data_IF_999461290934
#
_entry.id   IF_999461290934
#
_cell.length_a   1.000
_cell.length_b   1.000
_cell.length_c   1.000
_cell.angle_alpha   90.00
_cell.angle_beta   90.00
_cell.angle_gamma   90.00
#
_symmetry.space_group_name_H-M   'P 1'
#
loop_
_entity.id
_entity.type
_entity.pdbx_description
1 polymer ?
#
# COMPACT_ATOMS: atom_id res chain seq x y z
N UNK A 1 -33.57 32.13 -13.85
CA UNK A 1 -33.39 30.95 -12.63
C UNK A 1 -32.24 30.48 -13.00
N UNK A 2 -30.61 30.91 -12.89
CA UNK A 2 -29.60 30.59 -12.59
C UNK A 2 -29.38 29.72 -11.92
N UNK A 3 -29.64 28.27 -11.84
CA UNK A 3 -29.45 26.97 -11.25
C UNK A 3 -28.30 27.02 -10.67
N UNK A 4 -28.22 27.50 -9.55
CA UNK A 4 -26.90 27.35 -8.15
C UNK A 4 -26.51 25.95 -8.24
N UNK A 5 -25.37 25.95 -9.03
CA UNK A 5 -25.01 24.50 -8.72
C UNK A 5 -24.36 24.03 -7.61
N UNK A 6 -25.10 23.07 -7.10
CA UNK A 6 -24.77 22.05 -5.80
C UNK A 6 -23.37 21.45 -6.10
N UNK A 7 -21.88 22.45 -4.97
CA UNK A 7 -20.88 21.77 -5.40
C UNK A 7 -21.02 20.83 -4.11
N UNK A 8 -21.53 20.15 -3.71
CA UNK A 8 -21.79 19.24 -2.59
C UNK A 8 -22.67 18.26 -3.21
N UNK A 9 -21.89 17.09 -3.10
CA UNK A 9 -21.81 15.75 -3.48
C UNK A 9 -22.90 14.56 -2.63
N UNK A 10 -22.10 14.64 -1.60
CA UNK A 10 -22.06 14.08 -0.24
C UNK A 10 -23.23 14.30 0.61
N UNK A 11 -24.01 13.53 1.30
CA UNK A 11 -25.13 13.87 2.35
C UNK A 11 -24.03 14.55 3.61
N UNK A 12 -24.55 15.26 4.41
CA UNK A 12 -24.08 15.81 5.69
C UNK A 12 -23.37 14.34 6.08
N UNK A 13 -23.79 13.05 6.39
CA UNK A 13 -23.87 11.84 7.55
C UNK A 13 -22.17 11.54 6.43
N UNK A 14 -22.03 11.30 5.53
CA UNK A 14 -21.23 10.88 4.57
C UNK A 14 -19.83 11.93 4.78
N UNK A 15 -20.45 13.13 4.36
CA UNK A 15 -19.02 14.07 4.43
C UNK A 15 -18.06 14.14 6.23
N UNK A 16 -19.29 13.84 7.24
CA UNK A 16 -18.87 13.42 8.38
C UNK A 16 -17.73 12.44 8.82
N UNK A 17 -18.28 11.24 7.97
CA UNK A 17 -17.33 9.79 7.81
C UNK A 17 -16.35 9.96 7.11
N UNK A 18 -16.11 10.70 5.82
CA UNK A 18 -14.86 10.95 4.98
C UNK A 18 -14.09 11.87 5.96
N UNK A 19 -14.67 13.08 7.06
CA UNK A 19 -14.20 14.02 7.75
C UNK A 19 -13.39 13.22 8.77
N UNK A 20 -13.75 13.00 9.62
CA UNK A 20 -13.50 11.46 11.00
C UNK A 20 -12.36 10.53 10.22
N UNK A 21 -12.41 10.29 8.75
CA UNK A 21 -11.60 9.04 8.19
C UNK A 21 -9.88 9.61 8.01
N UNK A 22 -10.54 11.19 7.48
CA UNK A 22 -8.95 11.91 7.17
C UNK A 22 -8.32 12.44 8.70
N UNK A 23 -9.50 13.17 9.22
CA UNK A 23 -8.79 13.07 10.97
C UNK A 23 -7.79 12.20 11.57
N UNK A 24 -8.53 10.61 11.81
CA UNK A 24 -7.97 9.52 11.66
C UNK A 24 -6.49 8.69 11.26
N UNK A 25 -6.95 9.13 9.72
CA UNK A 25 -5.35 9.29 9.14
C UNK A 25 -4.45 9.87 9.24
N UNK A 26 -4.56 11.76 9.72
CA UNK A 26 -3.95 12.49 9.95
C UNK A 26 -3.08 12.10 11.38
N UNK A 27 -4.31 11.86 12.20
CA UNK A 27 -3.40 11.48 13.56
C UNK A 27 -2.42 9.96 13.74
N UNK A 28 -3.08 9.64 12.70
CA UNK A 28 -2.04 8.00 12.43
C UNK A 28 -0.77 8.50 11.53
N UNK A 29 -0.40 9.71 11.45
CA UNK A 29 0.55 9.81 10.43
C UNK A 29 0.76 9.22 9.08
N UNK A 30 -0.59 9.23 8.48
CA UNK A 30 -1.29 8.18 7.08
C UNK A 30 -1.80 10.08 6.28
N UNK A 31 -1.06 11.38 6.72
CA UNK A 31 -1.90 12.47 5.94
C UNK A 31 -2.03 12.52 4.49
N UNK A 32 -3.63 11.89 4.10
CA UNK A 32 -3.50 11.86 2.55
C UNK A 32 -3.55 13.63 2.22
N UNK A 33 -2.47 13.96 0.84
CA UNK A 33 -2.57 14.91 0.14
C UNK A 33 -3.56 15.11 -0.40
N UNK A 34 -3.80 16.70 -1.07
CA UNK A 34 -5.91 16.78 -1.72
C UNK A 34 -5.56 15.72 -3.11
N UNK A 35 -4.95 15.59 -3.04
CA UNK A 35 -4.89 14.46 -4.64
C UNK A 35 -5.78 13.50 -4.18
N UNK A 36 -4.89 13.05 -3.18
CA UNK A 36 -5.38 11.64 -2.81
C UNK A 36 -7.06 11.60 -2.10
N UNK A 37 -6.91 13.09 -1.34
CA UNK A 37 -8.82 13.00 -0.79
C UNK A 37 -9.81 13.28 -2.20
N UNK A 38 -9.38 13.93 -3.10
CA UNK A 38 -9.74 14.05 -4.27
C UNK A 38 -10.30 12.51 -4.67
N UNK A 39 -8.80 11.66 -5.01
CA UNK A 39 -9.51 10.76 -5.73
C UNK A 39 -10.23 9.82 -4.53
N UNK A 40 -9.77 9.64 -3.15
CA UNK A 40 -11.10 9.00 -1.84
C UNK A 40 -12.56 9.45 -2.65
N UNK A 41 -12.45 10.56 -2.77
CA UNK A 41 -13.76 11.30 -3.00
C UNK A 41 -14.48 10.47 -3.95
N UNK A 42 -13.59 10.28 -5.37
CA UNK A 42 -14.09 10.19 -6.64
C UNK A 42 -15.07 8.34 -6.35
N UNK A 43 -13.61 7.36 -5.66
CA UNK A 43 -13.94 5.99 -5.22
C UNK A 43 -15.52 6.32 -4.40
N UNK A 44 -15.30 6.97 -3.43
CA UNK A 44 -16.66 6.99 -2.45
C UNK A 44 -17.96 7.32 -3.59
N UNK A 45 -17.69 8.38 -4.30
CA UNK A 45 -19.03 8.91 -5.08
C UNK A 45 -19.29 7.54 -5.94
N UNK A 46 -18.49 7.23 -6.74
CA UNK A 46 -19.08 5.72 -7.67
C UNK A 46 -19.44 4.53 -6.45
N UNK A 47 -18.63 4.54 -5.53
CA UNK A 47 -19.77 2.88 -4.92
C UNK A 47 -21.50 3.51 -4.15
N UNK A 48 -21.52 4.79 -4.21
CA UNK A 48 -22.99 5.43 -3.52
C UNK A 48 -23.20 5.98 -4.53
N UNK A 49 -23.22 5.84 -5.71
CA UNK A 49 -24.12 5.95 -7.13
C UNK A 49 -24.30 7.44 -7.18
N UNK A 50 -23.21 8.39 -6.57
CA UNK A 50 -23.28 9.68 -6.90
C UNK A 50 -22.41 10.07 -7.64
N UNK A 51 -21.60 9.01 -8.51
CA UNK A 51 -20.89 9.82 -9.84
C UNK A 51 -21.57 10.00 -10.97
N UNK A 52 -22.73 11.29 -10.99
CA UNK A 52 -23.45 11.48 -11.66
C UNK A 52 -22.72 12.56 -12.81
N UNK A 53 -22.67 12.38 -13.56
CA UNK A 53 -21.71 13.28 -14.75
C UNK A 53 -22.51 15.11 -14.94
N UNK A 54 -24.54 14.63 -14.63
CA UNK A 54 -25.27 15.55 -14.11
C UNK A 54 -25.58 16.52 -12.87
N UNK A 55 -24.89 15.90 -12.06
CA UNK A 55 -24.72 16.27 -10.80
C UNK A 55 -22.80 16.91 -10.49
N UNK A 56 -22.31 16.03 -10.65
CA UNK A 56 -20.60 16.64 -10.59
C UNK A 56 -19.72 16.30 -12.08
N UNK A 57 -19.04 17.11 -12.11
CA UNK A 57 -18.15 17.23 -13.02
C UNK A 57 -16.40 17.08 -12.85
N UNK A 58 -16.26 15.59 -11.90
CA UNK A 58 -15.34 14.36 -11.95
C UNK A 58 -15.27 13.94 -13.06
N UNK A 59 -13.79 14.26 -13.57
CA UNK A 59 -13.40 13.33 -14.27
C UNK A 59 -11.77 12.99 -14.15
N UNK A 60 -11.04 11.86 -14.66
CA UNK A 60 -9.96 11.33 -14.64
C UNK A 60 -9.99 10.83 -13.27
N UNK A 61 -10.81 10.02 -12.55
CA UNK A 61 -10.88 9.23 -11.24
C UNK A 61 -10.74 10.39 -10.20
N UNK A 62 -10.86 11.33 -10.43
CA UNK A 62 -10.68 12.39 -9.16
C UNK A 62 -11.43 13.32 -8.97
N UNK A 63 -12.27 13.69 -7.79
CA UNK A 63 -13.26 14.82 -7.72
C UNK A 63 -12.72 15.94 -7.90
N UNK A 64 -13.16 17.22 -8.43
CA UNK A 64 -13.43 18.52 -8.70
C UNK A 64 -12.55 19.28 -7.60
N UNK A 65 -11.55 20.46 -8.05
CA UNK A 65 -10.91 21.19 -7.18
C UNK A 65 -12.18 21.86 -6.22
N UNK A 66 -13.28 22.20 -7.33
CA UNK A 66 -14.60 23.51 -6.70
C UNK A 66 -15.16 22.56 -5.43
N UNK A 67 -15.61 20.82 -5.71
CA UNK A 67 -15.87 20.25 -4.82
C UNK A 67 -15.05 20.61 -3.59
N UNK A 68 -13.75 19.58 -3.58
CA UNK A 68 -12.31 19.61 -2.60
C UNK A 68 -12.74 21.46 -1.84
N UNK A 69 -12.59 22.32 -2.13
CA UNK A 69 -12.77 23.76 -1.52
C UNK A 69 -13.88 23.22 -0.85
N UNK A 70 -15.24 23.08 -1.29
CA UNK A 70 -15.99 23.31 -0.51
C UNK A 70 -16.38 22.49 0.73
N UNK A 71 -16.14 21.30 0.54
CA UNK A 71 -15.98 20.42 1.80
C UNK A 71 -15.18 21.04 2.74
N UNK A 72 -13.87 21.34 2.34
CA UNK A 72 -12.77 21.80 3.40
C UNK A 72 -13.73 23.03 3.96
N UNK A 73 -14.16 24.19 3.28
CA UNK A 73 -15.31 25.23 3.99
C UNK A 73 -16.53 24.11 4.52
N UNK A 74 -17.13 23.42 4.23
CA UNK A 74 -18.38 22.93 5.67
C UNK A 74 -17.46 21.93 6.53
N UNK A 75 -16.07 21.34 6.50
CA UNK A 75 -15.63 21.15 7.77
C UNK A 75 -14.56 21.55 8.23
N UNK A 76 -15.00 22.58 9.32
CA UNK A 76 -13.85 23.68 9.31
C UNK A 76 -12.58 22.85 10.12
N UNK A 77 -13.32 22.08 10.95
CA UNK A 77 -12.11 21.33 11.55
C UNK A 77 -11.00 20.86 10.69
N UNK A 78 -10.78 20.85 9.48
CA UNK A 78 -10.13 19.80 8.74
C UNK A 78 -9.15 21.37 7.92
N UNK A 79 -7.52 21.36 8.30
CA UNK A 79 -7.12 22.79 7.18
C UNK A 79 -5.86 21.87 6.20
N UNK A 80 -5.40 22.74 5.71
CA UNK A 80 -4.54 21.83 4.69
C UNK A 80 -3.19 22.39 5.13
N UNK A 81 -2.40 21.36 5.67
CA UNK A 81 -0.90 21.84 6.78
C UNK A 81 0.66 21.27 5.40
N UNK A 82 1.28 22.03 5.50
CA UNK A 82 2.53 21.23 4.73
C UNK A 82 3.11 20.51 5.94
N UNK A 83 3.28 19.00 6.27
CA UNK A 83 4.06 18.42 7.14
C UNK A 83 5.19 19.25 6.59
N UNK A 84 5.94 19.42 7.60
CA UNK A 84 7.38 19.94 7.84
C UNK A 84 8.48 19.20 6.93
N UNK A 85 9.37 19.77 6.03
CA UNK A 85 10.23 18.92 5.45
C UNK A 85 10.99 18.82 5.89
N UNK A 86 10.66 17.25 6.54
CA UNK A 86 12.05 16.87 7.49
C UNK A 86 12.75 15.48 7.07
N UNK A 87 14.49 15.87 6.80
CA UNK A 87 15.21 14.89 6.86
C UNK A 87 15.28 13.86 8.39
N UNK A 88 14.72 14.57 9.32
CA UNK A 88 14.21 13.79 10.44
C UNK A 88 13.54 12.94 10.06
N UNK A 89 12.69 12.54 9.27
CA UNK A 89 11.39 12.02 9.21
C UNK A 89 11.84 9.91 9.46
N UNK A 90 12.74 9.82 8.80
CA UNK A 90 13.87 8.45 9.41
C UNK A 90 14.02 8.03 11.08
N UNK A 91 13.30 9.11 11.54
CA UNK A 91 13.74 9.39 13.39
C UNK A 91 12.87 9.93 14.02
N UNK A 92 12.07 10.61 13.48
CA UNK A 92 10.73 10.90 13.75
C UNK A 92 9.54 10.07 14.00
N UNK A 93 9.26 9.09 12.86
CA UNK A 93 8.21 8.16 12.72
C UNK A 93 8.21 7.44 13.84
N UNK A 94 9.78 6.95 13.80
CA UNK A 94 10.35 6.40 15.32
C UNK A 94 10.42 6.89 16.66
N UNK A 95 8.80 7.51 16.82
CA UNK A 95 8.85 8.01 18.25
C UNK A 95 7.80 7.00 18.94
N UNK A 96 8.11 6.99 20.58
CA UNK A 96 7.00 6.41 21.07
C UNK A 96 5.81 6.30 21.35
N UNK A 97 5.25 7.07 20.61
CA UNK A 97 3.81 6.95 20.37
C UNK A 97 3.17 6.73 19.41
N UNK A 98 4.15 6.58 18.12
CA UNK A 98 3.51 6.03 17.06
C UNK A 98 3.68 4.39 16.63
N UNK A 99 4.77 4.39 17.52
CA UNK A 99 5.24 2.57 18.09
C UNK A 99 4.33 2.27 18.97
N UNK A 100 4.08 2.76 20.16
CA UNK A 100 2.46 2.46 21.03
C UNK A 100 1.24 2.59 20.45
N UNK A 101 0.94 3.30 19.25
CA UNK A 101 0.12 3.36 18.56
C UNK A 101 -0.10 2.33 17.54
N UNK A 102 1.25 1.95 17.18
CA UNK A 102 1.11 0.36 16.16
C UNK A 102 0.78 -0.48 16.95
N UNK A 103 1.46 -0.73 18.21
CA UNK A 103 1.38 -2.03 19.07
C UNK A 103 -0.01 -2.12 19.82
N UNK A 104 -0.37 -0.91 20.05
CA UNK A 104 -1.87 -0.92 21.00
C UNK A 104 -2.80 -1.45 19.93
N UNK A 105 -2.98 -0.98 18.64
CA UNK A 105 -3.84 -1.49 17.89
C UNK A 105 -3.62 -2.89 17.28
N UNK A 106 -2.34 -3.28 17.27
CA UNK A 106 -2.10 -4.82 17.00
C UNK A 106 -2.39 -5.20 17.99
N UNK A 107 -2.55 -4.86 19.84
CA UNK A 107 -2.93 -5.80 20.56
C UNK A 107 -4.26 -5.84 20.46
N UNK A 108 -5.26 -4.84 20.48
CA UNK A 108 -6.94 -4.93 19.87
C UNK A 108 -7.02 -5.72 18.74
N UNK A 109 -6.24 -5.74 17.31
CA UNK A 109 -6.18 -7.03 16.79
C UNK A 109 -6.39 -8.42 17.37
N UNK A 110 -4.70 -8.82 17.84
CA UNK A 110 -5.06 -10.20 18.38
C UNK A 110 -5.43 -10.23 19.53
N UNK A 111 -6.04 -9.64 20.71
CA UNK A 111 -7.37 -9.71 21.36
C UNK A 111 -8.52 -10.31 20.72
N UNK A 112 -8.57 -9.38 20.21
CA UNK A 112 -10.61 -9.39 19.19
C UNK A 112 -10.49 -11.16 18.58
N UNK A 113 -9.02 -11.14 17.82
CA UNK A 113 -9.23 -12.58 16.80
C UNK A 113 -8.62 -13.51 17.34
N UNK A 114 -8.06 -14.06 18.18
CA UNK A 114 -7.12 -14.77 18.92
C UNK A 114 -6.41 -15.74 17.88
N UNK A 115 -5.56 -14.39 16.67
CA UNK A 115 -4.87 -14.99 16.05
C UNK A 115 -3.54 -16.16 16.69
N UNK A 116 -3.48 -17.61 15.89
CA UNK A 116 -2.54 -18.54 16.17
C UNK A 116 -1.24 -17.62 15.41
N UNK A 117 -0.25 -18.44 15.09
CA UNK A 117 1.20 -17.72 14.66
C UNK A 117 1.21 -18.58 13.01
N UNK A 118 -0.01 -19.47 12.57
CA UNK A 118 0.02 -19.45 11.34
C UNK A 118 -0.72 -18.72 10.70
N UNK A 119 -1.33 -18.01 11.63
CA UNK A 119 -2.71 -16.73 10.98
C UNK A 119 -1.83 -15.42 10.90
N UNK A 120 -0.84 -15.24 11.34
CA UNK A 120 -0.20 -13.54 11.24
C UNK A 120 0.96 -13.80 10.26
N UNK A 121 0.35 -12.90 8.91
CA UNK A 121 1.52 -13.00 7.76
C UNK A 121 2.52 -11.78 7.64
N UNK A 122 3.54 -11.77 7.55
CA UNK A 122 4.05 -10.63 7.13
C UNK A 122 4.34 -10.29 5.62
N UNK A 123 4.50 -9.59 5.20
CA UNK A 123 4.65 -9.33 3.70
C UNK A 123 5.11 -8.15 3.37
N UNK A 124 6.13 -8.42 2.03
CA UNK A 124 6.97 -7.20 1.88
C UNK A 124 7.59 -7.06 0.39
N UNK A 125 7.83 -6.04 -0.44
CA UNK A 125 7.92 -5.81 -1.73
C UNK A 125 9.70 -5.80 -1.91
N UNK A 126 10.15 -6.85 -2.71
CA UNK A 126 11.80 -6.63 -3.45
C UNK A 126 11.41 -6.75 -4.67
N UNK A 127 12.48 -5.58 -5.29
CA UNK A 127 13.04 -5.74 -6.39
C UNK A 127 14.41 -6.61 -6.56
N UNK A 128 13.77 -7.27 -7.80
CA UNK A 128 14.25 -8.61 -8.23
C UNK A 128 15.06 -8.01 -9.83
N UNK A 129 16.40 -7.91 -9.94
CA UNK A 129 17.28 -7.43 -10.83
C UNK A 129 17.43 -8.93 -11.60
N UNK A 130 16.91 -8.41 -12.88
CA UNK A 130 17.67 -9.01 -14.26
C UNK A 130 18.72 -9.01 -14.89
N UNK A 131 19.74 -7.86 -14.06
CA UNK A 131 20.79 -7.82 -14.15
C UNK A 131 21.76 -7.83 -13.26
N UNK A 132 22.92 -8.89 -13.59
CA UNK A 132 23.92 -9.59 -13.23
C UNK A 132 24.62 -8.28 -13.05
N UNK A 133 25.43 -7.73 -11.39
CA UNK A 133 25.88 -7.21 -11.21
C UNK A 133 27.69 -7.99 -11.06
N UNK A 134 28.50 -7.38 -11.72
CA UNK A 134 30.03 -8.38 -12.18
C UNK A 134 30.36 -7.93 -10.63
N UNK A 135 30.84 -9.30 -10.49
CA UNK A 135 31.95 -9.26 -9.01
C UNK A 135 32.96 -9.02 -9.68
N UNK A 136 33.49 -8.23 -9.09
CA UNK A 136 35.28 -7.71 -9.01
C UNK A 136 35.99 -8.85 -9.70
N UNK A 137 37.10 -8.47 -10.77
CA UNK A 137 37.57 -9.37 -11.48
C UNK A 137 39.01 -8.88 -11.31
N UNK A 138 40.20 -9.70 -10.51
CA UNK A 138 41.31 -9.25 -11.00
C UNK A 138 41.97 -8.91 -12.74
N UNK A 139 42.30 -7.65 -12.43
CA UNK A 139 42.85 -6.78 -13.52
C UNK A 139 44.13 -6.13 -13.71
N UNK A 140 44.93 -5.72 -14.88
CA UNK A 140 46.44 -5.43 -14.64
C UNK A 140 46.10 -4.04 -13.91
N UNK A 141 47.02 -3.86 -12.67
CA UNK A 141 46.94 -1.93 -12.10
C UNK A 141 46.82 -1.10 -13.15
N UNK A 142 46.19 -0.13 -12.66
CA UNK A 142 46.08 1.08 -13.78
C UNK A 142 45.31 1.39 -15.51
N UNK A 143 44.55 0.19 -15.29
CA UNK A 143 43.63 0.07 -16.95
C UNK A 143 42.30 0.53 -16.24
N UNK A 144 41.87 1.44 -16.55
CA UNK A 144 40.42 1.93 -16.12
C UNK A 144 39.10 1.19 -16.66
N UNK A 145 39.50 0.73 -17.89
CA UNK A 145 38.04 0.31 -18.22
C UNK A 145 38.70 -1.27 -18.76
N UNK A 146 38.32 -1.91 -17.87
CA UNK A 146 37.76 -3.29 -17.73
C UNK A 146 35.92 -4.05 -18.86
N UNK A 147 36.14 -4.25 -19.72
CA UNK A 147 34.89 -4.77 -20.70
C UNK A 147 34.53 -5.83 -20.09
N UNK A 148 33.18 -5.81 -19.26
CA UNK A 148 32.30 -7.41 -19.37
C UNK A 148 31.10 -6.68 -19.65
N UNK A 149 30.90 -7.94 -20.66
CA UNK A 149 29.31 -8.10 -21.41
C UNK A 149 28.46 -8.31 -20.40
N UNK A 150 27.63 -7.19 -20.10
CA UNK A 150 26.42 -7.48 -19.10
C UNK A 150 24.83 -6.72 -20.25
N UNK A 151 23.98 -8.18 -20.29
CA UNK A 151 22.84 -7.98 -20.91
C UNK A 151 22.35 -6.47 -20.88
N UNK A 152 21.97 -5.71 -22.30
CA UNK A 152 21.41 -4.33 -21.78
C UNK A 152 19.90 -4.04 -21.71
N UNK A 153 19.54 -5.07 -21.26
CA UNK A 153 18.13 -4.90 -20.26
C UNK A 153 18.92 -3.98 -18.56
N UNK A 154 19.03 -2.64 -18.84
CA UNK A 154 19.61 -1.81 -18.19
C UNK A 154 18.65 -1.47 -17.05
N UNK A 155 17.96 -2.03 -15.93
CA UNK A 155 17.72 -1.60 -14.48
C UNK A 155 16.28 -1.99 -14.46
N UNK A 156 15.41 -2.99 -15.40
CA UNK A 156 13.92 -3.03 -15.10
C UNK A 156 14.03 -4.22 -13.86
N UNK A 157 13.76 -3.63 -13.04
CA UNK A 157 13.39 -4.83 -11.59
C UNK A 157 12.38 -4.99 -11.93
N UNK A 158 11.59 -6.84 -11.90
CA UNK A 158 10.42 -6.69 -11.46
C UNK A 158 10.30 -7.26 -9.71
N UNK A 159 9.06 -6.63 -9.17
CA UNK A 159 8.94 -6.29 -8.01
C UNK A 159 8.15 -7.52 -7.80
N UNK A 160 8.85 -8.22 -6.40
CA UNK A 160 7.91 -9.26 -5.90
C UNK A 160 7.62 -8.49 -4.79
N UNK A 161 5.72 -8.72 -4.90
CA UNK A 161 5.64 -9.51 -3.56
C UNK A 161 5.43 -10.71 -2.73
N UNK A 162 6.00 -10.90 -1.54
CA UNK A 162 6.07 -11.85 -0.81
C UNK A 162 5.32 -12.23 0.35
N UNK A 163 4.88 -13.42 0.58
CA UNK A 163 4.06 -13.33 1.84
C UNK A 163 4.76 -14.85 3.21
N UNK A 164 5.12 -14.33 4.02
CA UNK A 164 5.27 -15.65 5.22
C UNK A 164 5.14 -15.22 6.73
N UNK A 165 4.84 -16.51 7.28
CA UNK A 165 4.19 -16.29 8.73
C UNK A 165 5.19 -17.07 9.67
N UNK A 166 5.08 -16.97 10.76
CA UNK A 166 6.07 -17.56 11.90
C UNK A 166 6.12 -19.53 11.84
N UNK A 167 5.26 -19.74 11.06
CA UNK A 167 4.83 -21.18 10.80
C UNK A 167 5.35 -21.74 9.46
N UNK A 168 6.45 -21.02 9.27
CA UNK A 168 7.38 -21.20 7.70
C UNK A 168 6.60 -21.63 7.08
N UNK A 169 4.71 -21.25 6.58
CA UNK A 169 4.29 -21.09 5.48
C UNK A 169 4.10 -19.83 4.83
N UNK A 170 5.10 -20.25 3.27
CA UNK A 170 4.88 -19.26 2.77
C UNK A 170 3.88 -19.09 1.21
N UNK A 171 3.71 -17.77 0.92
CA UNK A 171 2.43 -18.08 -0.27
C UNK A 171 3.52 -17.64 -1.70
N UNK A 172 3.12 -18.70 -2.63
CA UNK A 172 3.86 -18.53 -4.00
C UNK A 172 4.44 -17.23 -4.15
N UNK A 173 5.25 -16.53 -4.97
CA UNK A 173 5.26 -15.14 -5.36
C UNK A 173 4.04 -14.63 -5.91
N UNK A 174 4.29 -13.18 -5.62
CA UNK A 174 3.33 -12.39 -6.67
C UNK A 174 4.36 -11.90 -7.54
N UNK A 175 4.55 -11.19 -8.70
CA UNK A 175 5.18 -10.61 -9.31
C UNK A 175 4.71 -9.66 -10.37
N UNK A 176 5.37 -8.51 -10.32
CA UNK A 176 4.85 -7.07 -11.25
C UNK A 176 5.85 -6.87 -12.24
N UNK A 177 5.50 -7.11 -13.34
CA UNK A 177 6.81 -6.74 -14.70
C UNK A 177 6.24 -5.45 -14.93
N UNK A 178 7.63 -4.68 -15.27
CA UNK A 178 7.87 -3.25 -15.80
C UNK A 178 7.38 -3.02 -16.78
N UNK A 179 5.98 -3.41 -17.41
CA UNK A 179 5.49 -3.02 -18.90
C UNK A 179 4.02 -3.21 -18.79
N UNK A 180 3.16 -2.80 -20.35
CA UNK A 180 2.34 -2.42 -20.61
C UNK A 180 1.03 -3.72 -20.62
N UNK A 181 1.99 -4.59 -21.67
CA UNK A 181 1.42 -5.54 -21.89
C UNK A 181 1.58 -7.16 -21.62
N UNK A 182 0.87 -7.90 -20.79
CA UNK A 182 0.71 -9.12 -20.32
C UNK A 182 1.63 -10.04 -21.50
N UNK A 183 2.30 -11.32 -21.13
CA UNK A 183 2.98 -12.11 -22.22
C UNK A 183 2.94 -13.52 -21.23
N UNK A 184 2.52 -14.33 -22.13
CA UNK A 184 2.28 -15.86 -21.11
C UNK A 184 3.74 -16.51 -20.59
N UNK A 185 4.58 -16.09 -21.80
CA UNK A 185 6.05 -16.49 -21.32
C UNK A 185 7.03 -16.15 -20.08
N UNK A 186 6.22 -14.94 -19.37
CA UNK A 186 6.78 -14.28 -17.80
C UNK A 186 6.13 -14.74 -17.10
N UNK A 187 5.80 -15.93 -17.02
CA UNK A 187 5.94 -17.14 -16.05
C UNK A 187 6.74 -18.33 -16.34
N UNK A 188 7.32 -18.26 -17.08
CA UNK A 188 8.48 -19.80 -17.92
C UNK A 188 8.90 -19.82 -16.89
N UNK A 189 9.43 -20.97 -15.67
CA UNK A 189 10.19 -20.88 -14.76
C UNK A 189 10.32 -20.41 -13.68
N UNK A 190 9.31 -19.85 -13.52
CA UNK A 190 8.47 -19.42 -12.33
C UNK A 190 8.38 -20.26 -11.17
N UNK A 191 8.54 -20.24 -10.00
CA UNK A 191 8.25 -21.20 -8.75
C UNK A 191 6.97 -22.06 -8.97
N UNK A 192 6.06 -22.99 -8.80
CA UNK A 192 4.58 -23.21 -9.05
C UNK A 192 4.01 -22.90 -8.14
N UNK A 193 2.69 -22.68 -8.49
CA UNK A 193 1.84 -21.33 -7.69
C UNK A 193 1.90 -19.57 -7.98
N UNK A 194 3.07 -19.47 -8.71
CA UNK A 194 3.44 -18.10 -9.19
C UNK A 194 2.16 -17.65 -9.61
N UNK A 195 1.52 -16.17 -9.60
CA UNK A 195 1.25 -15.25 -10.37
C UNK A 195 1.72 -14.15 -10.33
N UNK A 196 0.92 -13.39 -11.29
CA UNK A 196 2.08 -11.87 -11.80
C UNK A 196 1.25 -10.76 -12.33
N UNK A 197 1.25 -10.04 -12.53
CA UNK A 197 0.68 -8.67 -12.94
C UNK A 197 1.50 -7.65 -13.79
N UNK A 198 1.06 -7.11 -14.72
CA UNK A 198 2.11 -5.66 -15.35
C UNK A 198 1.85 -4.82 -14.98
N UNK A 199 2.72 -3.73 -14.99
CA UNK A 199 2.83 -2.46 -14.73
C UNK A 199 3.89 -1.45 -15.35
N UNK A 200 3.22 -0.32 -16.35
CA UNK A 200 4.37 0.31 -16.66
C UNK A 200 6.06 0.54 -16.36
N UNK A 201 5.37 1.04 -14.59
CA UNK A 201 6.59 1.05 -13.78
C UNK A 201 7.47 -0.09 -13.08
N UNK A 202 6.96 -1.22 -13.14
CA UNK A 202 7.03 -2.30 -12.06
C UNK A 202 6.72 -2.64 -10.77
N UNK A 203 5.95 -0.79 -10.39
CA UNK A 203 5.93 -0.82 -8.60
C UNK A 203 4.21 -1.73 -8.41
N UNK A 204 3.97 -1.65 -7.48
CA UNK A 204 2.92 -2.22 -6.63
C UNK A 204 1.97 -0.87 -7.03
N UNK A 205 0.28 -1.10 -7.49
CA UNK A 205 -0.64 -0.52 -7.40
C UNK A 205 -1.55 -1.18 -6.45
N UNK A 206 -2.32 0.01 -6.36
CA UNK A 206 -3.60 -0.34 -5.56
C UNK A 206 -4.68 -1.54 -6.53
N UNK A 207 -4.52 -1.52 -7.58
CA UNK A 207 -5.81 -2.59 -8.83
C UNK A 207 -4.35 -3.69 -8.51
N UNK A 208 -3.14 -3.75 -8.44
CA UNK A 208 -2.35 -4.92 -8.27
C UNK A 208 -2.57 -5.82 -7.34
N UNK A 209 -2.58 -4.98 -5.89
CA UNK A 209 -2.53 -5.28 -5.21
C UNK A 209 -3.56 -5.76 -4.74
N UNK A 210 -4.80 -5.43 -4.98
CA UNK A 210 -6.13 -6.09 -5.13
C UNK A 210 -5.62 -7.87 -5.61
N UNK A 211 -4.70 -7.67 -6.89
CA UNK A 211 -4.57 -8.98 -7.66
C UNK A 211 -4.11 -10.15 -6.73
N UNK A 212 -3.27 -9.34 -6.15
CA UNK A 212 -2.86 -10.22 -4.90
C UNK A 212 -3.25 -10.66 -3.73
N UNK A 213 -3.98 -10.00 -3.22
CA UNK A 213 -5.17 -10.53 -1.94
C UNK A 213 -5.54 -11.49 -2.18
N UNK A 214 -6.43 -11.63 -3.66
CA UNK A 214 -7.06 -12.85 -4.48
C UNK A 214 -6.28 -13.71 -4.42
N UNK A 215 -5.17 -13.59 -4.39
CA UNK A 215 -3.97 -14.49 -5.11
C UNK A 215 -3.37 -15.49 -3.14
N UNK A 216 -3.59 -14.59 -2.16
CA UNK A 216 -3.22 -14.43 -0.86
C UNK A 216 -4.27 -15.43 -0.03
N UNK A 217 -5.50 -15.34 -0.39
CA UNK A 217 -6.83 -15.37 -0.07
C UNK A 217 -7.13 -17.18 -1.30
N UNK A 218 -6.56 -17.49 -2.27
CA UNK A 218 -6.83 -18.48 -2.45
C UNK A 218 -5.54 -19.14 -2.13
N UNK A 219 -4.36 -19.29 -1.31
CA UNK A 219 -3.47 -19.70 -0.72
C UNK A 219 -3.66 -20.10 0.48
N UNK A 220 -4.19 -19.24 1.41
CA UNK A 220 -4.70 -19.09 2.98
C UNK A 220 -5.69 -19.45 3.20
N UNK A 221 -6.88 -20.14 1.97
CA UNK A 221 -8.43 -19.93 2.18
C UNK A 221 -8.49 -19.15 3.55
N UNK A 222 -8.39 -17.96 3.54
CA UNK A 222 -8.74 -17.05 4.54
C UNK A 222 -10.41 -17.10 4.12
N UNK A 223 -11.38 -16.40 5.45
CA UNK A 223 -12.52 -16.21 5.34
C UNK A 223 -12.79 -15.39 6.59
N UNK A 224 -13.91 -15.61 6.74
CA UNK A 224 -14.51 -14.09 8.12
C UNK A 224 -14.69 -15.63 9.50
N UNK A 225 -14.56 -16.39 9.02
CA UNK A 225 -14.81 -17.27 10.05
C UNK A 225 -13.18 -18.02 10.58
N UNK A 226 -12.48 -17.87 9.56
CA UNK A 226 -10.64 -18.41 9.48
C UNK A 226 -10.21 -16.72 9.08
N UNK A 227 -10.20 -15.90 10.10
CA UNK A 227 -9.52 -14.86 9.55
C UNK A 227 -7.69 -14.57 9.82
N UNK A 228 -7.48 -13.74 9.32
CA UNK A 228 -5.64 -13.67 8.87
C UNK A 228 -5.51 -12.29 9.00
N UNK A 229 -3.98 -12.28 9.81
CA UNK A 229 -3.80 -10.88 10.18
C UNK A 229 -2.44 -10.84 8.90
N UNK A 230 -2.56 -9.58 8.51
CA UNK A 230 -1.45 -9.59 7.19
C UNK A 230 -0.54 -7.70 8.25
N UNK A 231 0.56 -7.96 8.29
CA UNK A 231 1.16 -6.73 8.87
C UNK A 231 2.09 -6.43 7.44
N UNK A 232 2.54 -5.69 7.08
CA UNK A 232 2.68 -4.72 5.95
C UNK A 232 3.66 -3.49 5.85
N UNK A 233 4.60 -3.16 5.17
CA UNK A 233 4.96 -1.62 5.55
C UNK A 233 4.08 -0.57 4.46
N UNK A 234 3.81 0.53 5.56
CA UNK A 234 3.27 1.71 4.56
C UNK A 234 3.73 2.18 3.32
N UNK A 235 3.43 1.66 2.45
CA UNK A 235 3.37 2.44 1.14
C UNK A 235 1.98 2.99 0.61
N UNK A 236 1.80 4.24 0.35
CA UNK A 236 0.47 5.07 0.04
C UNK A 236 -0.04 4.50 -1.26
N UNK A 237 0.73 3.35 -2.13
CA UNK A 237 -0.25 2.95 -3.13
C UNK A 237 -1.00 1.18 -2.54
N UNK A 238 -0.57 1.06 -1.72
CA UNK A 238 -1.20 -0.29 -1.46
C UNK A 238 -3.17 -0.09 -0.87
N UNK A 239 -3.42 0.90 -0.90
CA UNK A 239 -4.46 1.45 0.28
C UNK A 239 -5.87 1.74 -0.45
N UNK A 240 -6.35 0.96 -1.61
CA UNK A 240 -7.50 1.38 -2.37
C UNK A 240 -9.12 1.10 -1.32
N UNK A 241 -9.81 1.70 -1.25
CA UNK A 241 -11.16 1.21 -0.39
C UNK A 241 -11.85 0.08 -1.18
N UNK A 242 -11.46 -0.21 -2.34
CA UNK A 242 -11.76 -1.88 -2.75
C UNK A 242 -10.67 -2.92 -1.91
N UNK A 243 -9.11 -2.57 -1.91
CA UNK A 243 -8.26 -3.15 -1.06
C UNK A 243 -8.89 -3.41 0.16
N UNK A 244 -9.14 -2.49 0.97
CA UNK A 244 -10.15 -2.67 2.13
C UNK A 244 -11.55 -3.87 2.45
N UNK A 245 -12.27 -3.20 1.52
CA UNK A 245 -13.74 -4.27 1.31
C UNK A 245 -13.30 -5.69 1.11
N UNK A 246 -12.48 -6.04 0.01
CA UNK A 246 -12.00 -6.90 -0.27
C UNK A 246 -11.41 -7.89 1.20
N UNK A 247 -10.51 -7.04 1.87
CA UNK A 247 -10.14 -7.60 3.01
C UNK A 247 -10.71 -7.97 4.17
N UNK A 248 -11.97 -6.78 3.93
CA UNK A 248 -12.60 -7.00 5.33
C UNK A 248 -14.02 -8.05 5.07
N UNK A 249 -14.45 -8.69 4.09
CA UNK A 249 -15.02 -9.31 3.39
C UNK A 249 -14.46 -10.33 2.98
N UNK A 250 -13.47 -10.73 2.95
CA UNK A 250 -12.57 -11.92 3.48
C UNK A 250 -11.99 -12.33 4.41
N UNK A 251 -11.99 -11.96 5.54
CA UNK A 251 -11.92 -12.18 6.81
C UNK A 251 -10.36 -11.74 7.18
N UNK A 252 -9.66 -10.84 6.24
CA UNK A 252 -8.45 -10.38 6.41
C UNK A 252 -8.14 -9.12 7.26
N UNK A 253 -8.01 -8.82 8.05
CA UNK A 253 -7.18 -7.84 8.60
C UNK A 253 -5.87 -7.21 8.35
N UNK A 254 -5.80 -6.03 7.58
CA UNK A 254 -4.68 -5.17 7.19
C UNK A 254 -4.54 -4.42 8.71
N UNK A 255 -2.46 -4.36 8.83
CA UNK A 255 -1.93 -3.80 9.85
C UNK A 255 -0.47 -3.24 9.25
N UNK A 256 -0.81 -1.87 9.09
CA UNK A 256 0.44 -1.08 8.30
C UNK A 256 1.59 -0.76 9.69
N UNK A 257 2.70 -0.82 9.42
CA UNK A 257 3.86 -0.54 10.18
C UNK A 257 3.77 1.18 9.86
N UNK A 258 4.18 1.71 10.68
CA UNK A 258 4.66 2.85 11.01
C UNK A 258 5.96 3.46 9.57
N UNK A 259 5.74 4.43 8.73
CA UNK A 259 6.68 4.90 8.09
C UNK A 259 8.05 4.77 8.59
N UNK A 260 8.66 4.29 7.89
CA UNK A 260 10.31 4.51 7.81
C UNK A 260 11.04 3.73 9.67
N UNK A 261 9.80 2.58 9.99
CA UNK A 261 10.70 1.67 11.09
C UNK A 261 10.93 0.41 10.16
N UNK A 262 11.30 0.18 9.44
CA UNK A 262 11.73 -1.39 8.92
C UNK A 262 13.01 -1.84 9.12
N UNK A 263 13.70 -0.73 9.37
CA UNK A 263 14.92 -1.36 9.51
C UNK A 263 15.67 -0.61 11.01
N UNK A 264 15.22 -0.22 11.61
CA UNK A 264 15.37 -0.10 12.85
C UNK A 264 14.33 -0.76 14.29
N UNK A 265 13.79 -1.81 13.46
CA UNK A 265 12.85 -2.94 14.34
C UNK A 265 13.69 -3.89 15.34
N UNK A 266 15.16 -3.63 14.98
CA UNK A 266 16.25 -4.43 15.42
C UNK A 266 15.88 -4.36 17.19
N UNK A 267 15.15 -5.25 17.49
CA UNK A 267 14.78 -5.69 19.61
C UNK A 267 16.40 -6.40 19.56
N UNK A 268 16.92 -5.90 19.86
CA UNK A 268 17.76 -6.64 20.77
C UNK A 268 17.41 -7.35 22.19
N UNK A 269 17.53 -8.49 21.43
CA UNK A 269 16.87 -9.73 22.53
C UNK A 269 19.08 -10.13 22.64
N UNK A 270 19.06 -8.96 23.73
CA UNK A 270 20.16 -8.98 24.91
C UNK A 270 19.96 -8.62 26.03
N UNK A 271 19.03 -9.13 26.74
CA UNK A 271 18.95 -9.09 27.85
C UNK A 271 17.67 -9.90 28.86
N UNK A 272 17.75 -11.06 28.73
CA UNK A 272 17.34 -12.24 29.47
C UNK A 272 18.34 -13.41 29.27
N UNK A 273 19.57 -13.28 29.18
CA UNK A 273 20.78 -13.96 29.70
C UNK A 273 21.83 -12.98 30.30
#
# INVERSE_FOLDING_TARGET
MTLKRQSQVFTKEEELHLAKYLEKASKLHHGLSSLCVRQLAYQLAIQNQKADEKICKWANNIASYDWFYGFMKRNTQLSLRVPEATSLSRSTSFNKHNIGCFFENLQKLLVKYHFGPEAIWNIDETGLSTVHKPKKIVATKGVKQIGKMTPGERGELVTACCATNAMRGYIPPFLIFPRKNWQDRMLNGAPAGTNASVFPSGWMTAENFIKFLQHFKKYTKCSVECPMLIIMDNHDSHISIESLNFAKENGISLSTIPPHTSHNSVWTTQSLL
#
